data_IF_353052107024
#
_entry.id   IF_353052107024
#
_cell.length_a   1.000
_cell.length_b   1.000
_cell.length_c   1.000
_cell.angle_alpha   90.00
_cell.angle_beta   90.00
_cell.angle_gamma   90.00
#
_symmetry.space_group_name_H-M   'P 1'
#
loop_
_entity.id
_entity.type
_entity.pdbx_description
1 polymer ?
#
# COMPACT_ATOMS: atom_id res chain seq x y z
N UNK A 1 15.89 -11.14 31.49
CA UNK A 1 14.77 -11.38 30.40
C UNK A 1 14.63 -10.54 29.62
N UNK A 2 14.33 -10.97 28.22
CA UNK A 2 14.54 -10.65 27.00
C UNK A 2 13.22 -10.58 26.32
N UNK A 3 13.35 -10.02 25.19
CA UNK A 3 12.16 -10.50 24.44
C UNK A 3 11.95 -11.83 23.23
N UNK A 4 12.83 -12.15 23.37
CA UNK A 4 12.92 -13.49 22.64
C UNK A 4 11.78 -14.37 22.80
N UNK A 5 10.75 -14.40 23.76
CA UNK A 5 9.52 -15.20 23.87
C UNK A 5 8.44 -14.22 23.74
N UNK A 6 8.80 -13.41 23.21
CA UNK A 6 7.60 -12.33 22.31
C UNK A 6 7.78 -11.77 20.52
N UNK A 7 9.36 -12.65 20.44
CA UNK A 7 9.14 -12.69 18.97
C UNK A 7 9.11 -13.55 18.34
N UNK A 8 8.11 -13.56 17.32
CA UNK A 8 8.32 -14.81 16.49
C UNK A 8 8.77 -14.34 14.72
N UNK A 9 9.95 -14.88 14.67
CA UNK A 9 10.26 -15.03 13.08
C UNK A 9 9.25 -15.85 12.09
N UNK A 10 9.20 -14.87 11.46
CA UNK A 10 7.94 -15.67 9.97
C UNK A 10 8.97 -15.16 8.77
N UNK A 11 9.18 -16.37 8.22
CA UNK A 11 10.25 -16.62 6.97
C UNK A 11 8.72 -16.88 5.41
N UNK A 12 7.50 -16.72 5.61
CA UNK A 12 6.59 -16.70 4.12
C UNK A 12 5.17 -17.24 5.48
N UNK A 13 4.43 -17.23 4.60
CA UNK A 13 2.33 -17.56 4.32
C UNK A 13 2.08 -16.77 4.03
N UNK A 14 0.51 -16.51 4.75
CA UNK A 14 -0.03 -15.61 4.08
C UNK A 14 0.21 -13.99 4.72
N UNK A 15 0.69 -13.26 4.39
CA UNK A 15 0.71 -11.97 4.98
C UNK A 15 -0.74 -11.43 5.29
N UNK A 16 -1.86 -11.53 4.18
CA UNK A 16 -3.04 -10.66 4.82
C UNK A 16 -3.58 -11.40 5.90
N UNK A 17 -3.45 -12.17 6.14
CA UNK A 17 -4.11 -13.06 7.46
C UNK A 17 -3.79 -13.02 8.68
N UNK A 18 -2.24 -12.64 8.78
CA UNK A 18 -1.21 -12.07 9.29
C UNK A 18 -1.49 -10.44 9.97
N UNK A 19 -1.71 -10.00 9.25
CA UNK A 19 -2.41 -8.59 9.45
C UNK A 19 -3.63 -8.44 10.11
N UNK A 20 -4.20 -9.51 9.67
CA UNK A 20 -6.27 -9.58 9.62
C UNK A 20 -6.14 -9.73 11.25
N UNK A 21 -5.05 -10.28 11.88
CA UNK A 21 -4.93 -11.34 13.44
C UNK A 21 -3.87 -10.97 13.81
N UNK A 22 -3.67 -9.22 13.51
CA UNK A 22 -2.84 -8.57 14.76
C UNK A 22 -3.38 -7.03 14.91
N UNK A 23 -2.62 -6.61 15.68
CA UNK A 23 -3.24 -5.42 16.74
C UNK A 23 -2.92 -4.03 16.14
N UNK A 24 -1.89 -4.26 15.35
CA UNK A 24 -1.58 -2.96 14.80
C UNK A 24 -0.21 -3.13 13.77
N UNK A 25 0.03 -2.70 12.92
CA UNK A 25 1.33 -3.24 11.87
C UNK A 25 2.57 -2.00 12.06
N UNK A 26 3.54 -2.26 12.25
CA UNK A 26 5.03 -1.56 12.11
C UNK A 26 5.71 -1.62 11.27
N UNK A 27 6.30 -0.68 10.38
CA UNK A 27 6.59 -0.49 9.13
C UNK A 27 7.59 0.69 9.09
N UNK A 28 8.72 0.35 8.22
CA UNK A 28 10.00 1.05 8.38
C UNK A 28 9.23 2.21 6.99
N UNK A 29 9.30 1.89 5.90
CA UNK A 29 8.70 2.26 4.27
C UNK A 29 8.29 1.20 3.52
N UNK A 30 8.12 -0.02 3.73
CA UNK A 30 7.18 -1.04 3.27
C UNK A 30 6.18 -1.19 2.34
N UNK A 31 6.20 -1.58 1.48
CA UNK A 31 4.38 -1.39 0.73
C UNK A 31 3.20 -2.46 1.70
N UNK A 32 4.08 -3.08 2.23
CA UNK A 32 3.22 -3.63 3.85
C UNK A 32 2.33 -3.26 4.07
N UNK A 33 2.82 -1.75 4.35
CA UNK A 33 2.04 -0.69 5.11
C UNK A 33 0.62 -0.18 4.61
N UNK A 34 0.53 -0.60 3.08
CA UNK A 34 -0.75 -0.11 1.88
C UNK A 34 -1.50 -1.67 2.29
N UNK A 35 -1.18 -2.73 2.30
CA UNK A 35 -2.04 -3.86 2.92
C UNK A 35 -2.88 -3.63 3.73
N UNK A 36 -1.59 -3.34 4.57
CA UNK A 36 -2.45 -3.07 5.89
C UNK A 36 -3.02 -1.88 6.33
N UNK A 37 -3.10 -1.23 5.69
CA UNK A 37 -4.46 -0.14 5.56
C UNK A 37 -5.60 -0.39 4.76
N UNK A 38 -5.41 -1.07 3.62
CA UNK A 38 -6.47 -1.84 2.81
C UNK A 38 -7.28 -2.92 3.64
N UNK A 39 -6.30 -3.19 4.85
CA UNK A 39 -6.96 -4.62 5.95
C UNK A 39 -7.67 -3.52 7.08
N UNK A 40 -7.76 -2.31 7.09
CA UNK A 40 -8.39 -1.48 8.01
C UNK A 40 -7.54 -1.59 9.50
N UNK A 41 -6.24 -2.48 9.19
CA UNK A 41 -5.36 -2.56 10.11
C UNK A 41 -4.39 -1.51 10.91
N UNK A 42 -4.74 -0.91 11.99
CA UNK A 42 -3.47 0.43 12.99
C UNK A 42 -1.88 0.21 11.95
N UNK A 43 -1.66 1.25 11.60
CA UNK A 43 -0.60 1.04 10.79
C UNK A 43 0.23 2.45 11.14
N UNK A 44 2.00 2.27 11.70
CA UNK A 44 2.42 3.18 12.05
C UNK A 44 4.15 3.00 10.99
N UNK A 45 3.75 4.02 10.13
CA UNK A 45 5.16 4.18 9.17
C UNK A 45 6.69 5.25 10.26
N UNK A 46 7.58 4.08 10.05
CA UNK A 46 8.96 4.96 10.96
C UNK A 46 9.62 5.49 9.96
N UNK A 47 9.32 5.57 8.77
CA UNK A 47 10.46 5.99 7.51
C UNK A 47 9.67 6.91 6.45
N UNK A 48 10.11 7.41 5.66
CA UNK A 48 9.50 7.96 4.85
C UNK A 48 8.97 7.16 3.59
N UNK A 49 7.39 7.51 4.35
CA UNK A 49 6.71 6.30 3.54
C UNK A 49 5.56 7.11 2.58
N UNK A 50 5.13 7.10 1.19
CA UNK A 50 4.37 8.20 0.49
C UNK A 50 2.56 8.00 1.07
N UNK A 51 2.19 6.95 1.85
CA UNK A 51 1.44 6.87 2.76
C UNK A 51 1.40 7.24 3.75
N UNK A 52 2.32 7.76 4.35
CA UNK A 52 2.44 8.14 5.88
C UNK A 52 1.70 9.70 5.84
N UNK A 53 0.32 9.68 6.18
CA UNK A 53 -0.61 10.95 6.15
C UNK A 53 -1.33 11.08 6.85
N UNK A 54 -1.73 12.07 7.66
CA UNK A 54 -2.52 11.84 9.12
C UNK A 54 -3.90 11.17 8.87
N UNK A 55 -4.68 10.32 9.24
CA UNK A 55 -5.95 9.30 9.23
C UNK A 55 -5.53 8.35 8.20
N UNK A 56 -4.75 8.13 7.30
CA UNK A 56 -4.02 6.98 7.19
C UNK A 56 -2.99 5.56 8.29
N UNK A 57 -2.05 6.58 8.55
CA UNK A 57 -1.24 6.05 9.48
C UNK A 57 -1.40 6.94 11.05
N UNK A 58 -1.40 5.35 11.89
CA UNK A 58 -0.78 6.66 13.50
C UNK A 58 -0.33 7.41 13.57
N UNK A 59 0.07 8.45 14.24
CA UNK A 59 1.10 9.44 14.59
C UNK A 59 1.34 9.48 16.08
N UNK A 60 2.50 10.05 16.27
CA UNK A 60 2.76 10.30 17.94
C UNK A 60 3.63 8.95 17.92
N UNK A 61 4.12 8.26 17.68
CA UNK A 61 5.30 7.10 17.71
C UNK A 61 4.89 5.77 18.71
N UNK A 62 5.68 5.42 19.25
CA UNK A 62 5.43 3.64 18.70
C UNK A 62 5.28 3.91 20.56
N UNK A 63 5.24 4.84 21.36
CA UNK A 63 4.48 4.58 22.38
C UNK A 63 3.27 4.50 22.75
N UNK A 64 3.04 5.86 21.88
CA UNK A 64 1.25 5.99 22.20
C UNK A 64 0.59 4.73 21.38
N UNK A 65 1.02 3.90 19.81
CA UNK A 65 0.71 3.06 19.53
C UNK A 65 0.67 2.06 19.56
N UNK A 66 1.50 1.28 20.88
CA UNK A 66 1.64 0.24 21.52
C UNK A 66 0.16 0.16 22.84
N UNK A 67 -0.12 1.40 22.94
CA UNK A 67 -1.09 1.39 23.75
C UNK A 67 -2.49 1.87 23.67
N UNK A 68 -2.36 2.41 22.60
CA UNK A 68 -3.66 3.03 21.42
C UNK A 68 -3.43 2.80 20.25
N UNK A 69 -3.35 1.95 19.48
CA UNK A 69 -3.30 2.00 18.31
C UNK A 69 -4.69 2.06 17.28
N UNK A 70 -4.39 3.65 16.67
CA UNK A 70 -5.58 3.94 15.98
C UNK A 70 -5.93 3.39 14.42
N UNK A 71 -6.95 3.02 14.21
CA UNK A 71 -7.23 2.03 12.69
C UNK A 71 -7.38 3.56 11.25
N UNK A 72 -7.06 2.84 10.08
CA UNK A 72 -6.85 3.89 9.26
C UNK A 72 -8.77 4.44 8.95
N UNK A 73 -8.48 5.64 8.49
CA UNK A 73 -9.87 5.63 7.83
C UNK A 73 -10.20 5.24 6.71
N UNK A 74 -10.94 4.79 6.84
CA UNK A 74 -11.47 3.77 5.60
C UNK A 74 -11.53 4.38 4.16
N UNK A 75 -12.30 5.65 4.54
CA UNK A 75 -12.67 6.28 3.38
C UNK A 75 -11.34 7.16 2.46
N UNK A 76 -10.86 7.66 3.25
CA UNK A 76 -9.29 8.20 3.47
C UNK A 76 -8.20 6.99 2.57
N UNK A 77 -8.45 6.17 3.05
CA UNK A 77 -7.44 5.00 2.52
C UNK A 77 -8.03 4.48 0.77
N UNK A 78 -9.43 4.13 0.84
CA UNK A 78 -9.87 4.08 -0.12
C UNK A 78 -9.51 5.05 -1.55
N UNK A 79 -9.56 6.62 -1.22
CA UNK A 79 -9.11 7.73 -1.88
C UNK A 79 -7.84 7.49 -2.04
N UNK A 80 -6.82 7.50 -1.10
CA UNK A 80 -5.63 7.13 -0.83
C UNK A 80 -4.69 6.16 -2.42
N UNK A 81 -5.90 5.14 -2.51
CA UNK A 81 -5.35 3.84 -3.04
C UNK A 81 -5.74 4.12 -4.66
N UNK A 82 -6.93 4.59 -4.75
CA UNK A 82 -7.40 5.23 -6.26
C UNK A 82 -6.42 6.39 -6.73
N UNK A 83 -6.16 7.45 -5.85
CA UNK A 83 -5.44 8.29 -6.48
C UNK A 83 -4.05 7.67 -6.46
N UNK A 84 -3.37 6.89 -6.02
CA UNK A 84 -1.93 6.19 -6.01
C UNK A 84 -1.81 5.38 -7.27
N UNK A 85 -3.29 4.31 -7.75
CA UNK A 85 -3.25 3.77 -8.48
C UNK A 85 -3.36 4.71 -10.10
N UNK A 86 -4.05 5.77 -9.72
CA UNK A 86 -4.93 6.68 -11.07
C UNK A 86 -2.97 7.35 -11.32
N UNK A 87 -2.55 8.20 -10.81
CA UNK A 87 -1.44 8.78 -11.11
C UNK A 87 0.20 8.43 -11.13
N UNK A 88 -0.14 7.54 -9.99
CA UNK A 88 1.74 6.53 -9.81
C UNK A 88 2.01 5.48 -10.35
N UNK A 89 0.99 4.69 -10.51
CA UNK A 89 1.21 3.79 -10.91
C UNK A 89 0.90 3.20 -12.33
N UNK A 90 2.20 2.63 -13.24
CA UNK A 90 1.84 2.22 -14.82
C UNK A 90 1.29 1.03 -14.84
N UNK A 91 0.18 0.52 -15.54
CA UNK A 91 0.20 -0.68 -15.86
C UNK A 91 1.35 -1.55 -16.55
N UNK A 92 1.46 -2.91 -15.56
CA UNK A 92 2.52 -4.02 -16.58
C UNK A 92 2.95 -4.89 -15.35
N UNK A 93 3.35 -5.45 -15.84
CA UNK A 93 4.32 -6.84 -15.06
C UNK A 93 5.82 -6.64 -15.36
N UNK A 94 6.74 -7.01 -14.43
CA UNK A 94 8.24 -6.97 -14.93
C UNK A 94 8.20 -8.49 -15.21
N UNK A 95 7.86 -9.41 -15.05
CA UNK A 95 7.45 -10.97 -15.25
C UNK A 95 7.23 -11.68 -16.40
N UNK A 96 6.39 -10.96 -17.28
CA UNK A 96 5.62 -11.70 -18.29
C UNK A 96 5.39 -11.26 -19.29
N UNK A 97 5.04 -11.55 -20.41
CA UNK A 97 4.58 -10.72 -21.79
C UNK A 97 2.88 -11.12 -21.64
N UNK A 98 1.94 -10.29 -22.46
CA UNK A 98 2.34 -9.00 -22.59
C UNK A 98 2.62 -7.58 -21.81
N UNK A 99 2.41 -8.16 -20.67
CA UNK A 99 2.39 -6.93 -19.53
C UNK A 99 3.93 -6.23 -19.21
N UNK A 100 4.78 -7.00 -19.16
CA UNK A 100 6.24 -6.41 -19.83
C UNK A 100 6.27 -5.07 -20.81
N UNK A 101 5.70 -5.39 -22.08
CA UNK A 101 5.99 -4.69 -23.07
C UNK A 101 5.21 -3.31 -22.97
N UNK A 102 3.90 -3.87 -22.16
CA UNK A 102 2.80 -2.97 -22.04
C UNK A 102 3.32 -1.44 -20.67
N UNK A 103 3.69 -2.06 -20.04
CA UNK A 103 4.45 -1.77 -19.11
C UNK A 103 5.66 -0.38 -19.48
N UNK A 104 6.61 -1.12 -20.10
CA UNK A 104 7.79 -0.01 -21.09
C UNK A 104 6.87 0.96 -21.45
N UNK A 105 6.49 0.41 -22.61
CA UNK A 105 5.37 1.55 -23.39
C UNK A 105 4.92 2.48 -22.85
N UNK A 106 3.91 2.15 -22.04
CA UNK A 106 3.32 3.67 -20.82
C UNK A 106 4.37 4.28 -20.20
N UNK A 107 5.29 3.73 -19.49
CA UNK A 107 6.31 4.27 -18.58
C UNK A 107 6.93 5.54 -19.93
N UNK A 108 7.57 4.52 -20.80
CA UNK A 108 8.16 5.80 -21.74
C UNK A 108 7.62 7.19 -22.80
N UNK A 109 6.45 6.42 -22.59
CA UNK A 109 5.54 7.33 -23.35
C UNK A 109 5.45 8.73 -21.86
N UNK A 110 4.70 8.33 -21.20
CA UNK A 110 5.07 9.71 -19.68
C UNK A 110 5.97 10.05 -19.62
N UNK A 111 7.42 9.55 -19.53
CA UNK A 111 8.31 10.54 -19.60
C UNK A 111 8.57 11.28 -20.83
N UNK A 112 8.46 10.73 -22.15
CA UNK A 112 8.72 11.60 -23.70
C UNK A 112 7.59 12.65 -23.64
N UNK A 113 6.85 12.39 -23.02
CA UNK A 113 5.32 13.64 -22.96
C UNK A 113 5.27 14.58 -21.51
N UNK A 114 6.30 14.40 -20.83
CA UNK A 114 6.55 15.17 -20.14
C UNK A 114 4.98 15.05 -18.62
N UNK A 115 4.55 13.81 -18.81
CA UNK A 115 3.25 13.42 -17.83
C UNK A 115 3.52 12.76 -17.00
N UNK A 116 5.16 12.28 -16.25
CA UNK A 116 5.14 11.87 -15.07
C UNK A 116 4.32 12.15 -13.60
N UNK A 117 3.20 11.01 -12.95
CA UNK A 117 2.73 11.52 -12.16
C UNK A 117 1.56 12.38 -12.44
N UNK A 118 1.27 13.00 -13.32
CA UNK A 118 -0.19 12.91 -14.06
C UNK A 118 -1.36 11.92 -13.69
N UNK A 119 -2.65 12.64 -13.57
CA UNK A 119 -3.53 11.75 -13.51
C UNK A 119 -3.88 10.78 -15.14
N UNK A 120 -4.08 9.36 -15.22
CA UNK A 120 -5.13 9.01 -16.21
C UNK A 120 -5.74 9.02 -16.10
N UNK A 121 -6.45 9.33 -17.51
CA UNK A 121 -7.82 9.39 -17.75
C UNK A 121 -8.42 8.37 -17.30
N UNK A 122 -9.84 8.26 -16.49
CA UNK A 122 -10.19 7.26 -15.69
C UNK A 122 -10.82 6.30 -16.85
N UNK A 123 -10.51 5.27 -16.57
CA UNK A 123 -11.37 4.06 -17.48
C UNK A 123 -12.35 3.99 -16.81
N UNK A 124 -13.60 4.41 -17.90
CA UNK A 124 -14.46 4.11 -17.60
C UNK A 124 -14.78 2.63 -17.42
N UNK A 125 -15.09 2.40 -16.22
CA UNK A 125 -15.55 0.44 -15.74
C UNK A 125 -16.89 0.04 -16.96
N UNK A 126 -16.39 -0.33 -17.85
CA UNK A 126 -17.49 -1.06 -18.96
C UNK A 126 -17.18 -2.23 -17.85
N UNK A 127 -18.51 -2.61 -16.75
CA UNK A 127 -18.67 -4.05 -16.33
C UNK A 127 -18.54 -5.04 -17.96
N UNK A 128 -17.80 -5.38 -17.93
CA UNK A 128 -17.54 -7.15 -18.50
C UNK A 128 -17.44 -8.23 -17.63
N UNK A 129 -18.53 -8.58 -17.34
CA UNK A 129 -19.01 -9.87 -16.51
C UNK A 129 -18.52 -10.77 -17.73
N UNK A 130 -17.76 -11.55 -16.80
CA UNK A 130 -16.89 -12.92 -17.28
C UNK A 130 -18.48 -13.96 -17.18
N UNK A 131 -19.13 -14.30 -18.07
CA UNK A 131 -19.25 -15.97 -18.26
C UNK A 131 -18.16 -16.67 -18.12
#
# INVERSE_FOLDING_TARGET
GGVANRVRYIDGGDLAQLIDASAGVVVVNSTVGLLSLQHETPTIALGQAVYNVPGLTASGGLDAFWKAPESPDAELTDAFMRAAAGAHMVRGTFYSEPGLTAGVKAAATRILEDRVNQPMASPTLKAEAVQ
#
